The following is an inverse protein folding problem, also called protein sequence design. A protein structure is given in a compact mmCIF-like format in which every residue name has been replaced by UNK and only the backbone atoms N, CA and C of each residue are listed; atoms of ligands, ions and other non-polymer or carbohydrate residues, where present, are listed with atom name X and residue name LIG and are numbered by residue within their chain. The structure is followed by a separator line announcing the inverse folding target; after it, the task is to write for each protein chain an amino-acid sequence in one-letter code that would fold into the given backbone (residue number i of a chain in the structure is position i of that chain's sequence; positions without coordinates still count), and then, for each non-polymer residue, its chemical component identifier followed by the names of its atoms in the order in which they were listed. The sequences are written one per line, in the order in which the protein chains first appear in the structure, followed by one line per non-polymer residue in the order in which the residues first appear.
data_IF_986744467677
#
_entry.id   IF_986744467677
#
_cell.length_a   1.000
_cell.length_b   1.000
_cell.length_c   1.000
_cell.angle_alpha   90.00
_cell.angle_beta   90.00
_cell.angle_gamma   90.00
#
_symmetry.space_group_name_H-M   'P 1'
#
loop_
_entity.id
_entity.type
_entity.pdbx_description
1 polymer ?
#
# COMPACT_ATOMS: atom_id res chain seq x y z
N UNK A 1 37.07 11.70 -44.83
CA UNK A 1 35.87 12.14 -43.98
C UNK A 1 36.13 11.23 -42.74
N UNK A 2 36.32 11.75 -41.91
CA UNK A 2 36.46 11.51 -40.56
C UNK A 2 34.78 11.70 -39.22
N UNK A 3 34.32 10.80 -38.74
CA UNK A 3 33.89 10.81 -37.36
C UNK A 3 34.46 11.28 -36.44
N UNK A 4 34.14 12.18 -35.78
CA UNK A 4 34.96 12.16 -34.64
C UNK A 4 34.16 11.56 -33.07
N UNK A 5 35.07 10.84 -32.28
CA UNK A 5 34.33 10.43 -30.93
C UNK A 5 34.48 11.49 -30.04
N UNK A 6 33.54 11.72 -29.32
CA UNK A 6 33.45 12.20 -28.24
C UNK A 6 33.25 11.82 -26.97
N UNK A 7 34.28 11.57 -25.80
CA UNK A 7 34.53 10.25 -24.83
C UNK A 7 33.47 11.07 -23.73
N UNK A 8 31.83 9.84 -23.23
CA UNK A 8 32.00 10.55 -22.16
C UNK A 8 32.32 9.85 -20.87
N UNK A 9 32.63 10.36 -19.85
CA UNK A 9 32.99 9.76 -18.98
C UNK A 9 32.67 8.66 -17.87
N UNK A 10 33.36 7.32 -17.70
CA UNK A 10 32.69 6.62 -17.14
C UNK A 10 32.11 6.73 -15.89
N UNK A 11 30.88 5.71 -15.42
CA UNK A 11 30.32 5.34 -14.49
C UNK A 11 30.02 3.82 -14.93
N UNK A 12 30.99 3.09 -13.53
CA UNK A 12 30.69 1.55 -13.99
C UNK A 12 29.23 0.92 -13.70
N UNK A 13 28.84 0.59 -14.48
CA UNK A 13 27.63 -0.18 -14.81
C UNK A 13 28.63 -1.96 -14.94
N UNK A 14 28.58 -2.46 -13.27
CA UNK A 14 28.15 -3.40 -13.07
C UNK A 14 27.14 -3.84 -12.39
N UNK A 15 26.27 -3.34 -13.21
CA UNK A 15 24.66 -4.19 -13.10
C UNK A 15 24.77 -5.85 -12.59
N UNK A 16 25.43 -5.98 -12.14
CA UNK A 16 24.89 -7.64 -11.77
C UNK A 16 23.03 -7.93 -11.60
N UNK A 17 23.06 -7.76 -12.62
CA UNK A 17 20.79 -8.50 -12.66
C UNK A 17 20.91 -9.81 -12.64
N UNK A 18 20.98 -10.07 -10.67
CA UNK A 18 20.83 -11.24 -10.70
C UNK A 18 19.43 -11.85 -10.71
N UNK A 19 19.83 -12.78 -12.21
CA UNK A 19 18.12 -13.58 -12.54
C UNK A 19 17.99 -14.13 -11.05
N UNK A 20 17.20 -13.87 -10.14
CA UNK A 20 16.53 -14.87 -8.89
C UNK A 20 15.95 -15.71 -9.64
N UNK A 21 16.39 -16.59 -9.25
CA UNK A 21 15.80 -18.35 -9.77
C UNK A 21 14.52 -18.50 -9.41
N UNK A 22 13.43 -18.42 -10.06
CA UNK A 22 11.44 -19.34 -9.24
C UNK A 22 12.21 -20.07 -7.90
N UNK A 23 13.15 -20.64 -7.94
CA UNK A 23 13.17 -21.43 -7.01
C UNK A 23 14.13 -21.01 -5.67
N UNK A 24 14.66 -19.38 -6.30
CA UNK A 24 15.07 -19.16 -4.55
C UNK A 24 14.02 -18.18 -3.66
N UNK A 25 12.87 -17.72 -4.37
CA UNK A 25 11.53 -17.25 -3.96
C UNK A 25 11.22 -18.46 -3.28
N UNK A 26 11.22 -19.65 -3.94
CA UNK A 26 10.08 -20.50 -2.96
C UNK A 26 11.04 -21.30 -1.91
N UNK A 27 12.63 -21.04 -1.85
CA UNK A 27 13.41 -21.39 -0.81
C UNK A 27 13.72 -20.19 0.65
N UNK A 28 12.80 -19.43 0.51
CA UNK A 28 13.00 -18.44 1.58
C UNK A 28 11.80 -18.04 2.28
N UNK A 29 10.35 -18.75 2.29
CA UNK A 29 9.13 -18.44 2.98
C UNK A 29 9.42 -19.75 3.97
N UNK A 30 9.07 -19.44 5.19
CA UNK A 30 8.54 -20.07 6.39
C UNK A 30 6.89 -20.80 5.70
N UNK A 31 6.23 -21.70 5.82
CA UNK A 31 5.13 -21.67 5.17
C UNK A 31 3.94 -20.92 6.18
N UNK A 32 3.29 -19.96 5.39
CA UNK A 32 2.76 -18.96 5.95
C UNK A 32 2.15 -20.06 7.30
N UNK A 33 1.61 -19.85 8.68
CA UNK A 33 1.09 -20.54 9.48
C UNK A 33 -0.56 -20.65 9.16
N UNK A 34 -0.79 -21.75 9.47
CA UNK A 34 -2.06 -22.39 8.45
C UNK A 34 -3.03 -22.54 9.58
N UNK A 35 -2.23 -22.56 11.27
CA UNK A 35 -2.78 -22.91 12.58
C UNK A 35 -3.50 -21.63 13.41
N UNK A 36 -4.13 -20.89 12.46
CA UNK A 36 -4.55 -20.00 13.03
C UNK A 36 -6.32 -20.12 13.79
N UNK A 37 -6.77 -19.94 15.15
CA UNK A 37 -8.26 -19.76 15.64
C UNK A 37 -8.90 -19.41 13.90
N UNK A 38 -9.68 -20.06 14.07
CA UNK A 38 -10.71 -19.52 13.35
C UNK A 38 -11.16 -18.11 12.94
N UNK A 39 -10.88 -17.75 11.97
CA UNK A 39 -10.87 -16.22 11.41
C UNK A 39 -12.59 -15.88 11.71
N UNK A 40 -13.12 -14.77 12.25
CA UNK A 40 -14.70 -14.58 12.23
C UNK A 40 -14.83 -13.07 11.67
N UNK A 41 -14.27 -12.24 11.91
CA UNK A 41 -13.91 -10.69 11.49
C UNK A 41 -12.88 -10.21 10.11
N UNK A 42 -13.03 -9.69 8.94
CA UNK A 42 -12.10 -9.22 8.64
C UNK A 42 -11.86 -7.70 8.67
N UNK A 43 -10.93 -6.85 8.75
CA UNK A 43 -10.59 -5.54 8.64
C UNK A 43 -10.14 -4.98 7.35
N UNK A 44 -10.81 -4.60 6.48
CA UNK A 44 -10.03 -3.76 5.41
C UNK A 44 -9.78 -2.19 5.30
N UNK A 45 -8.43 -1.94 4.96
CA UNK A 45 -7.64 -0.14 4.76
C UNK A 45 -9.28 -0.43 3.37
N UNK A 46 -9.63 1.36 3.17
CA UNK A 46 -10.50 1.69 2.05
C UNK A 46 -8.97 2.17 0.92
N UNK A 47 -8.66 3.17 1.46
CA UNK A 47 -7.96 3.56 0.41
C UNK A 47 -6.63 2.82 -0.51
N UNK A 48 -6.29 2.48 -1.41
CA UNK A 48 -5.65 1.57 -2.57
C UNK A 48 -5.43 0.31 -1.61
N UNK A 49 -6.34 -0.36 -0.92
CA UNK A 49 -7.01 -1.54 -0.98
C UNK A 49 -8.31 -1.84 -1.56
N UNK A 50 -9.45 -1.49 -1.21
CA UNK A 50 -10.46 -2.19 -1.12
C UNK A 50 -10.83 -1.06 -2.91
N UNK A 51 -10.14 0.56 -3.05
CA UNK A 51 -10.19 1.53 -4.29
C UNK A 51 -9.33 2.01 -4.51
N UNK A 52 -8.97 1.95 -5.90
CA UNK A 52 -8.27 3.22 -6.67
C UNK A 52 -7.99 4.51 -6.33
N UNK A 53 -8.45 5.14 -5.09
CA UNK A 53 -8.35 6.47 -4.92
C UNK A 53 -6.68 6.80 -4.48
N UNK A 54 -5.71 5.99 -4.36
CA UNK A 54 -4.89 6.49 -3.85
C UNK A 54 -4.13 6.59 -5.64
N UNK A 55 -4.55 6.29 -6.62
CA UNK A 55 -3.95 6.90 -8.00
C UNK A 55 -4.62 8.39 -8.27
N UNK A 56 -5.65 8.29 -8.17
CA UNK A 56 -6.28 9.73 -7.71
C UNK A 56 -5.55 10.88 -6.59
N UNK A 57 -5.41 10.05 -5.71
CA UNK A 57 -4.28 11.13 -4.99
C UNK A 57 -3.28 11.69 -5.54
N UNK A 58 -2.37 10.52 -6.39
CA UNK A 58 -1.19 10.94 -6.97
C UNK A 58 -1.32 11.84 -8.16
N UNK A 59 -2.77 11.38 -8.75
CA UNK A 59 -2.83 12.21 -10.24
C UNK A 59 -3.02 13.52 -9.63
N UNK A 60 -3.83 14.00 -8.43
CA UNK A 60 -3.99 15.22 -7.54
C UNK A 60 -2.80 16.19 -7.47
N UNK A 61 -1.57 15.76 -7.04
CA UNK A 61 -0.50 15.70 -6.34
C UNK A 61 0.08 16.37 -7.78
N UNK A 62 0.90 15.25 -8.61
CA UNK A 62 1.48 15.74 -9.58
C UNK A 62 0.73 16.80 -10.14
N UNK A 63 -0.56 16.80 -10.79
CA UNK A 63 -1.35 18.15 -11.48
C UNK A 63 -0.37 19.33 -10.81
N UNK A 64 -0.16 19.41 -9.38
CA UNK A 64 0.03 20.50 -8.68
C UNK A 64 1.17 20.66 -8.87
N UNK A 65 2.32 19.78 -8.73
CA UNK A 65 3.46 19.97 -9.30
C UNK A 65 4.31 20.24 -10.22
N UNK A 66 3.54 20.15 -11.59
CA UNK A 66 3.30 20.34 -12.60
C UNK A 66 3.49 21.54 -13.10
N UNK A 67 2.03 22.66 -12.40
CA UNK A 67 1.86 24.07 -12.79
C UNK A 67 3.03 24.95 -11.88
N UNK A 68 3.87 24.03 -11.03
CA UNK A 68 5.35 24.65 -10.42
C UNK A 68 6.29 24.55 -11.36
N UNK A 69 6.88 23.43 -12.06
CA UNK A 69 7.31 22.71 -13.09
C UNK A 69 8.25 21.95 -11.67
N UNK A 70 7.63 21.27 -11.11
CA UNK A 70 8.20 20.14 -10.12
C UNK A 70 8.06 19.11 -10.52
N UNK A 71 9.08 18.32 -10.22
CA UNK A 71 9.33 16.81 -11.03
C UNK A 71 8.15 16.18 -10.59
N UNK A 72 7.54 14.81 -11.24
CA UNK A 72 6.81 13.92 -10.69
C UNK A 72 6.80 13.62 -8.70
N UNK A 73 6.26 13.45 -8.39
CA UNK A 73 6.48 12.82 -6.62
C UNK A 73 7.46 11.61 -6.08
N UNK A 74 8.70 11.48 -6.06
CA UNK A 74 9.65 10.23 -5.92
C UNK A 74 8.91 9.32 -5.17
N UNK A 75 8.80 8.20 -5.50
CA UNK A 75 8.37 6.69 -4.81
C UNK A 75 9.11 7.21 -3.09
N UNK A 76 10.38 7.52 -3.04
CA UNK A 76 11.30 7.52 -1.78
C UNK A 76 11.00 8.45 -0.97
N UNK A 77 10.01 9.59 -1.59
CA UNK A 77 9.43 10.64 -0.54
C UNK A 77 7.83 10.19 -0.01
N UNK A 78 7.03 9.63 -1.03
CA UNK A 78 5.88 9.40 -0.97
C UNK A 78 6.18 8.17 0.37
N UNK A 79 6.51 7.00 0.34
CA UNK A 79 6.92 6.38 1.59
C UNK A 79 7.02 6.34 2.46
N UNK A 80 7.82 8.29 2.10
CA UNK A 80 7.95 8.47 3.96
C UNK A 80 6.98 8.88 4.51
N UNK A 81 5.72 9.15 3.65
CA UNK A 81 4.19 10.56 3.81
C UNK A 81 3.20 9.45 4.41
N UNK A 82 3.59 7.84 3.66
CA UNK A 82 2.22 7.10 4.05
C UNK A 82 2.28 6.43 5.34
N UNK A 83 1.32 6.54 6.29
CA UNK A 83 0.94 5.76 7.00
C UNK A 83 0.88 7.22 8.61
N UNK A 84 1.61 8.19 7.94
CA UNK A 84 1.75 9.26 9.30
C UNK A 84 0.63 10.13 8.94
N UNK A 85 0.60 10.78 9.87
CA UNK A 85 -0.30 12.02 10.20
C UNK A 85 -0.55 13.25 9.10
N UNK A 86 -1.78 13.58 8.68
CA UNK A 86 -1.41 14.88 7.69
C UNK A 86 -0.55 15.87 7.71
N UNK A 87 -0.48 16.71 8.67
CA UNK A 87 0.82 17.40 9.58
C UNK A 87 1.97 16.96 9.06
N UNK A 88 2.42 15.84 9.91
CA UNK A 88 3.52 15.39 9.66
C UNK A 88 4.34 14.50 7.81
N UNK A 89 3.01 14.54 7.05
CA UNK A 89 3.30 13.63 6.37
C UNK A 89 3.48 14.99 5.10
N UNK A 90 2.61 15.99 5.35
CA UNK A 90 2.73 17.73 5.08
C UNK A 90 4.12 18.20 4.88
N UNK A 91 4.69 18.13 5.98
CA UNK A 91 6.16 18.60 6.54
C UNK A 91 7.00 17.73 5.39
N UNK A 92 6.86 16.90 5.47
CA UNK A 92 7.92 16.24 4.72
C UNK A 92 7.88 16.24 2.86
N UNK A 93 6.43 16.68 2.41
CA UNK A 93 6.32 16.70 1.18
C UNK A 93 6.69 18.06 0.92
N UNK A 94 6.48 19.22 1.62
CA UNK A 94 7.21 21.31 1.66
C UNK A 94 8.55 21.09 1.57
N UNK A 95 9.06 19.97 2.81
CA UNK A 95 10.50 19.93 2.49
C UNK A 95 11.31 19.83 0.96
N UNK A 96 11.22 18.87 0.42
CA UNK A 96 10.93 18.24 -0.50
C UNK A 96 10.50 19.10 -1.81
N UNK A 97 9.61 19.14 -2.03
CA UNK A 97 8.64 19.88 -3.30
C UNK A 97 8.95 21.46 -3.58
N UNK A 98 9.67 22.75 -1.81
CA UNK A 98 9.86 23.37 -2.06
C UNK A 98 8.83 24.58 -3.00
N UNK A 99 7.18 24.91 -2.96
CA UNK A 99 6.61 25.32 -3.73
C UNK A 99 6.37 26.37 -3.02
N UNK A 100 5.92 27.68 -4.12
CA UNK A 100 6.11 29.14 -3.45
C UNK A 100 4.19 28.96 -3.14
N UNK A 101 4.18 27.97 -2.27
CA UNK A 101 2.52 28.17 -1.76
C UNK A 101 2.77 27.92 -0.34
N UNK A 102 1.56 28.33 0.26
CA UNK A 102 1.43 28.26 1.71
C UNK A 102 0.72 26.80 2.01
N UNK A 103 0.67 26.03 2.56
CA UNK A 103 0.05 24.72 3.16
C UNK A 103 -1.15 24.64 2.63
N UNK A 104 -1.95 25.77 2.96
CA UNK A 104 -3.73 26.48 2.93
C UNK A 104 -3.78 26.66 1.59
N UNK A 105 -3.16 27.01 0.63
CA UNK A 105 -3.03 27.24 -1.14
C UNK A 105 -2.79 26.06 -1.48
N UNK A 106 -1.78 25.23 -1.21
CA UNK A 106 -1.83 23.66 -1.99
C UNK A 106 -3.04 23.28 -1.68
N UNK A 107 -3.28 22.71 -0.29
CA UNK A 107 -4.40 22.28 0.14
C UNK A 107 -5.70 22.46 -0.55
N UNK A 108 -6.13 23.91 -1.04
CA UNK A 108 -7.20 24.23 -1.40
C UNK A 108 -7.22 23.87 -3.03
N UNK A 109 -5.77 23.87 -3.89
CA UNK A 109 -5.60 23.19 -5.05
C UNK A 109 -5.76 21.84 -4.82
N UNK A 110 -5.16 20.99 -4.05
CA UNK A 110 -5.64 19.87 -4.09
C UNK A 110 -7.11 19.50 -4.02
N UNK A 111 -7.93 20.24 -3.16
CA UNK A 111 -9.59 20.39 -2.70
C UNK A 111 -10.13 19.96 -4.12
N UNK A 112 -9.78 21.17 -5.33
CA UNK A 112 -10.25 21.33 -6.42
C UNK A 112 -9.86 19.97 -7.12
N UNK A 113 -8.90 19.52 -7.46
CA UNK A 113 -8.40 19.16 -8.25
C UNK A 113 -9.55 17.48 -7.66
N UNK A 114 -9.54 17.12 -6.44
CA UNK A 114 -10.26 16.16 -5.75
C UNK A 114 -11.51 15.84 -6.36
N UNK A 115 -11.78 17.12 -6.12
CA UNK A 115 -13.76 17.24 -6.44
C UNK A 115 -13.98 16.50 -8.24
N UNK A 116 -13.13 16.86 -8.97
CA UNK A 116 -13.30 16.22 -10.02
C UNK A 116 -12.30 15.06 -10.39
N UNK A 117 -11.83 14.02 -10.01
CA UNK A 117 -11.22 12.91 -9.76
C UNK A 117 -11.72 11.95 -9.04
N UNK A 118 -12.26 12.34 -7.69
CA UNK A 118 -12.79 11.36 -7.19
C UNK A 118 -14.29 11.03 -7.57
N UNK A 119 -15.13 11.73 -7.94
CA UNK A 119 -16.33 10.79 -8.28
C UNK A 119 -16.12 9.80 -9.36
N UNK A 120 -14.52 9.40 -10.15
CA UNK A 120 -14.38 8.27 -10.82
C UNK A 120 -13.73 7.17 -10.22
N UNK A 121 -13.77 6.85 -8.66
CA UNK A 121 -12.83 6.36 -7.47
C UNK A 121 -13.77 4.73 -8.19
N UNK A 122 -13.27 3.85 -8.72
CA UNK A 122 -13.24 2.81 -8.78
C UNK A 122 -12.86 1.29 -7.51
N UNK A 123 -13.86 0.24 -7.26
CA UNK A 123 -13.34 -0.94 -6.76
C UNK A 123 -12.21 -1.53 -7.39
N UNK A 124 -11.14 -1.61 -6.89
CA UNK A 124 -10.01 -2.44 -7.02
C UNK A 124 -10.03 -3.79 -7.54
N UNK A 125 -9.31 -4.43 -8.42
CA UNK A 125 -9.65 -5.78 -8.73
C UNK A 125 -9.79 -6.58 -7.70
N UNK A 126 -10.62 -7.79 -7.96
CA UNK A 126 -11.03 -8.69 -6.37
C UNK A 126 -12.03 -8.45 -5.54
N UNK A 127 -11.94 -6.59 -5.28
CA UNK A 127 -12.73 -6.19 -3.83
C UNK A 127 -13.88 -6.76 -4.02
N UNK A 128 -14.85 -6.45 -5.54
CA UNK A 128 -16.49 -6.90 -5.22
C UNK A 128 -17.03 -8.42 -5.04
N UNK A 129 -16.20 -8.91 -5.90
CA UNK A 129 -15.72 -10.57 -4.98
C UNK A 129 -16.05 -11.08 -3.37
N UNK A 130 -14.37 -10.52 -3.09
CA UNK A 130 -14.25 -10.66 -1.75
C UNK A 130 -15.62 -10.25 -0.92
N UNK A 131 -15.87 -8.73 -0.84
CA UNK A 131 -16.76 -8.42 0.08
C UNK A 131 -17.92 -9.34 -0.32
N UNK A 132 -18.56 -10.03 -1.42
CA UNK A 132 -19.60 -10.56 -1.49
C UNK A 132 -19.73 -12.01 -1.04
N UNK A 133 -18.38 -12.83 -0.95
CA UNK A 133 -18.39 -14.09 -0.66
C UNK A 133 -18.31 -13.59 1.24
N UNK A 134 -17.85 -12.80 1.42
CA UNK A 134 -17.14 -12.64 3.14
C UNK A 134 -18.39 -12.49 3.64
N UNK A 135 -19.96 -11.99 2.74
CA UNK A 135 -20.72 -11.28 3.24
C UNK A 135 -21.72 -12.57 3.52
N UNK A 136 -21.22 -13.87 2.62
CA UNK A 136 -21.93 -15.15 2.97
C UNK A 136 -21.40 -16.09 3.99
N UNK A 137 -20.21 -15.97 4.40
CA UNK A 137 -19.23 -16.54 4.44
C UNK A 137 -19.44 -16.95 6.20
N UNK A 138 -18.59 -18.14 6.48
CA UNK A 138 -18.78 -19.10 7.79
C UNK A 138 -17.06 -19.05 8.40
N UNK A 139 -17.03 -19.21 9.87
CA UNK A 139 -15.50 -20.60 9.91
C UNK A 139 -15.95 -21.53 10.17
N UNK A 140 -14.74 -22.33 9.65
CA UNK A 140 -14.33 -23.84 9.68
C UNK A 140 -14.87 -24.05 11.50
N UNK A 141 -15.92 -24.65 11.78
CA UNK A 141 -15.90 -25.31 13.83
C UNK A 141 -17.73 -24.67 13.77
N UNK A 142 -17.97 -23.62 13.33
CA UNK A 142 -19.00 -22.55 14.08
C UNK A 142 -20.52 -24.09 13.83
N UNK A 143 -20.28 -25.08 14.76
CA UNK A 143 -21.99 -25.52 14.84
C UNK A 143 -22.33 -24.80 16.40
N UNK A 144 -23.47 -24.07 16.25
CA UNK A 144 -24.09 -23.83 17.23
C UNK A 144 -24.27 -22.57 17.81
N UNK A 145 -25.02 -21.07 16.75
CA UNK A 145 -25.46 -19.83 17.63
C UNK A 145 -25.88 -19.45 16.10
N UNK A 146 -27.40 -19.06 16.53
CA UNK A 146 -27.99 -17.89 15.20
C UNK A 146 -27.38 -16.81 16.18
N UNK A 147 -26.65 -16.04 15.60
CA UNK A 147 -26.44 -14.55 15.51
C UNK A 147 -27.40 -13.66 14.42
N UNK A 148 -28.75 -13.20 15.38
CA UNK A 148 -28.95 -11.62 14.47
C UNK A 148 -28.44 -10.60 13.96
N UNK A 149 -28.51 -10.56 12.88
CA UNK A 149 -28.35 -9.28 11.93
C UNK A 149 -27.91 -7.95 13.20
N UNK A 150 -26.79 -7.66 12.91
CA UNK A 150 -26.07 -6.70 13.37
C UNK A 150 -25.66 -5.56 11.79
N UNK A 151 -26.04 -4.26 11.22
CA UNK A 151 -25.51 -3.92 10.19
C UNK A 151 -24.15 -3.15 9.87
N UNK A 152 -22.98 -2.97 9.80
CA UNK A 152 -22.06 -2.71 9.56
C UNK A 152 -22.28 -0.96 9.56
N UNK A 153 -22.13 -0.07 10.37
CA UNK A 153 -21.84 1.40 10.24
C UNK A 153 -20.26 1.39 9.99
N UNK A 154 -19.76 1.64 8.88
CA UNK A 154 -18.85 2.41 8.55
C UNK A 154 -18.86 3.95 9.07
N UNK A 155 -17.84 3.82 10.60
CA UNK A 155 -17.19 5.17 11.02
C UNK A 155 -16.12 5.77 10.40
N UNK A 156 -16.56 6.87 9.65
CA UNK A 156 -15.28 7.34 8.95
C UNK A 156 -14.44 8.17 10.20
N UNK A 157 -13.31 7.44 10.33
CA UNK A 157 -12.45 7.53 11.46
C UNK A 157 -10.85 7.98 10.21
N UNK A 158 -10.35 8.64 10.09
CA UNK A 158 -8.39 8.98 9.52
C UNK A 158 -7.94 8.34 10.12
N UNK A 159 -7.55 7.27 10.60
CA UNK A 159 -6.11 6.61 11.24
C UNK A 159 -5.56 5.60 9.96
N UNK A 160 -4.52 5.98 9.77
CA UNK A 160 -4.01 5.67 8.11
C UNK A 160 -2.99 3.90 8.39
N UNK A 161 -3.96 3.29 7.91
CA UNK A 161 -2.54 2.25 6.81
C UNK A 161 -2.14 1.99 5.49
N UNK A 162 -1.08 0.94 5.61
CA UNK A 162 -0.44 1.29 3.77
C UNK A 162 -1.06 0.26 2.62
N UNK A 163 -1.95 1.60 1.89
CA UNK A 163 -2.36 0.96 0.85
C UNK A 163 -1.51 0.84 -0.21
N UNK A 164 -0.69 -0.29 -0.66
CA UNK A 164 0.30 -0.28 -1.29
C UNK A 164 0.11 -0.17 -2.90
N UNK A 165 0.57 1.14 -3.41
CA UNK A 165 0.58 1.13 -5.24
C UNK A 165 1.94 0.32 -5.27
N UNK A 166 1.70 -0.08 -6.60
CA UNK A 166 3.15 -0.89 -7.19
C UNK A 166 4.73 -0.47 -7.33
N UNK A 167 4.19 1.13 -7.49
CA UNK A 167 5.85 1.79 -6.68
C UNK A 167 6.47 1.74 -5.65
N UNK A 168 5.40 1.63 -4.48
CA UNK A 168 5.86 1.30 -3.39
C UNK A 168 6.64 -0.22 -3.18
N UNK A 169 6.63 -0.91 -3.86
CA UNK A 169 6.42 -2.97 -3.83
C UNK A 169 8.69 -2.27 -4.81
N UNK A 170 8.53 -1.60 -4.97
CA UNK A 170 9.83 -1.12 -5.80
C UNK A 170 11.07 -0.75 -5.09
N UNK A 171 10.88 0.30 -4.36
CA UNK A 171 10.95 1.10 -3.35
C UNK A 171 11.59 0.36 -2.02
N UNK A 172 10.80 -0.62 -1.79
CA UNK A 172 10.67 -1.67 -0.53
C UNK A 172 11.36 -2.91 -0.98
N UNK A 173 11.73 -3.21 -2.35
CA UNK A 173 12.76 -3.95 -2.97
C UNK A 173 13.46 -4.82 -2.04
N UNK A 174 14.16 -6.07 -1.34
CA UNK A 174 14.62 -6.66 -0.38
C UNK A 174 14.41 -6.56 0.78
N UNK A 175 12.93 -5.69 1.37
CA UNK A 175 13.02 -5.13 2.57
C UNK A 175 11.35 -5.67 3.02
N UNK A 176 11.28 -6.43 1.72
CA UNK A 176 9.07 -6.86 2.00
C UNK A 176 9.15 -7.07 3.36
N UNK A 177 10.25 -8.06 4.20
CA UNK A 177 10.33 -8.51 5.65
C UNK A 177 9.73 -7.43 6.61
N UNK A 178 10.73 -6.68 6.47
CA UNK A 178 10.46 -5.17 7.48
C UNK A 178 9.02 -5.05 7.32
N UNK A 179 8.79 -4.38 6.24
CA UNK A 179 7.46 -3.81 5.67
C UNK A 179 6.14 -4.84 6.56
N UNK A 180 6.38 -6.44 6.30
CA UNK A 180 6.04 -7.39 7.03
C UNK A 180 5.66 -7.16 8.80
N UNK A 181 6.51 -7.16 8.84
CA UNK A 181 6.81 -7.22 10.65
C UNK A 181 6.24 -5.68 11.06
N UNK A 182 6.19 -4.51 10.46
CA UNK A 182 6.13 -3.64 10.41
C UNK A 182 7.19 -2.70 11.17
N UNK A 183 8.40 -2.92 10.88
CA UNK A 183 9.73 -2.64 11.29
C UNK A 183 10.48 -1.80 10.59
N UNK A 184 9.78 -1.01 9.83
CA UNK A 184 10.27 -0.42 8.68
C UNK A 184 11.06 1.30 9.72
N UNK A 185 10.53 1.35 10.55
CA UNK A 185 11.00 2.40 11.58
C UNK A 185 10.82 3.78 11.24
N UNK A 186 9.64 3.85 10.83
CA UNK A 186 8.99 4.99 9.54
C UNK A 186 7.39 5.53 10.42
N UNK A 187 6.79 4.29 11.24
CA UNK A 187 5.47 4.34 11.64
C UNK A 187 5.43 5.16 13.07
N UNK A 188 4.33 5.62 13.05
CA UNK A 188 4.36 6.35 13.95
C UNK A 188 2.86 5.45 15.17
N UNK A 189 4.13 5.08 16.06
CA UNK A 189 3.73 4.02 17.27
C UNK A 189 4.91 3.47 18.15
N UNK A 190 3.75 3.02 19.02
CA UNK A 190 5.08 2.04 19.86
C UNK A 190 5.97 1.02 19.20
N UNK A 191 6.93 1.16 19.97
CA UNK A 191 8.40 -0.20 18.39
C UNK A 191 7.58 -1.39 19.55
N UNK A 192 7.25 -1.40 20.15
CA UNK A 192 6.67 -2.91 21.35
C UNK A 192 5.17 -3.64 20.43
N UNK A 193 4.39 -2.45 19.77
CA UNK A 193 3.39 -3.08 18.44
C UNK A 193 3.64 -3.73 17.50
N UNK A 194 5.04 -3.70 17.00
CA UNK A 194 5.33 -4.05 15.42
C UNK A 194 5.99 -5.62 15.96
N UNK A 195 5.07 -6.51 14.63
CA UNK A 195 5.20 -8.11 14.67
C UNK A 195 6.73 -8.57 14.41
N UNK A 196 7.27 -9.76 13.94
CA UNK A 196 8.70 -9.92 13.94
C UNK A 196 8.96 -10.22 12.55
N UNK A 197 9.92 -10.09 12.38
CA UNK A 197 10.33 -10.75 11.14
C UNK A 197 10.09 -12.30 10.30
N UNK A 198 9.14 -12.63 9.64
CA UNK A 198 9.01 -13.73 9.48
C UNK A 198 7.80 -14.78 10.22
N UNK A 199 7.62 -13.81 11.53
CA UNK A 199 6.76 -14.48 12.23
C UNK A 199 5.18 -14.78 11.73
N UNK A 200 4.68 -14.80 10.80
CA UNK A 200 3.55 -15.47 9.49
C UNK A 200 2.17 -14.67 10.04
N UNK A 201 2.63 -13.48 10.68
CA UNK A 201 0.75 -12.51 10.97
C UNK A 201 0.37 -11.43 9.77
N UNK A 202 1.32 -11.55 8.62
CA UNK A 202 1.22 -10.55 7.32
C UNK A 202 1.58 -11.24 6.72
N UNK A 203 0.96 -11.11 5.73
CA UNK A 203 1.56 -11.61 3.96
C UNK A 203 0.67 -10.45 3.02
N UNK A 204 1.67 -9.98 1.97
CA UNK A 204 1.61 -9.67 0.91
C UNK A 204 0.37 -10.23 -0.05
N UNK A 205 -0.48 -10.11 -0.10
CA UNK A 205 -1.45 -10.31 -1.32
C UNK A 205 -1.48 -9.02 -2.67
N UNK A 206 -0.76 -9.35 -3.67
CA UNK A 206 -0.65 -8.27 -4.84
C UNK A 206 -2.35 -8.04 -5.86
N UNK A 207 -3.04 -9.31 -4.95
CA UNK A 207 -4.66 -8.70 -5.99
C UNK A 207 -5.32 -9.58 -4.72
N UNK A 208 -6.72 -9.13 -5.16
CA UNK A 208 -7.72 -9.47 -3.91
C UNK A 208 -8.74 -10.63 -4.69
N UNK A 209 -8.52 -10.91 -6.01
CA UNK A 209 -8.73 -12.00 -7.23
C UNK A 209 -8.12 -13.10 -6.40
N UNK A 210 -8.71 -14.41 -6.27
CA UNK A 210 -8.99 -15.93 -5.84
C UNK A 210 -8.48 -15.87 -4.57
N UNK A 211 -8.40 -14.89 -3.85
CA UNK A 211 -8.34 -15.06 -1.96
C UNK A 211 -8.29 -16.31 -1.59
N UNK A 212 -7.31 -16.48 -1.15
CA UNK A 212 -7.09 -18.24 -0.18
C UNK A 212 -7.92 -18.27 0.92
N UNK A 213 -9.25 -18.29 0.86
CA UNK A 213 -10.43 -18.23 1.60
C UNK A 213 -9.84 -19.72 2.61
N UNK A 214 -9.49 -21.01 2.34
CA UNK A 214 -9.42 -22.48 2.73
C UNK A 214 -8.17 -21.76 3.72
N UNK A 215 -7.12 -21.41 3.62
CA UNK A 215 -5.98 -20.69 4.35
C UNK A 215 -6.35 -20.56 5.44
N UNK A 216 -7.54 -19.38 5.29
CA UNK A 216 -7.81 -18.75 6.71
C UNK A 216 -9.10 -18.97 7.28
N UNK A 217 -9.50 -20.44 7.07
CA UNK A 217 -10.41 -21.25 7.45
C UNK A 217 -11.70 -20.84 7.20
N UNK A 218 -11.93 -19.55 5.80
CA UNK A 218 -13.02 -19.47 5.82
C UNK A 218 -13.75 -20.45 4.49
N UNK A 219 -15.39 -20.72 5.20
CA UNK A 219 -16.74 -21.18 3.93
C UNK A 219 -17.33 -19.93 3.57
N UNK A 220 -16.55 -19.95 2.14
CA UNK A 220 -17.68 -19.41 0.99
C UNK A 220 -18.58 -19.93 0.31
#
# INVERSE_FOLDING_TARGET
MTPLFIPLPSRNKQEHQQVVSPDYIKSQTMPPKTDFPPIRACLFDLDGLLIDSEDKYTICTEAVLARYGKPRLPWSIKAKMQGRPGPAAGAIFEAWAQLPLTRAEYLKELVELQKVHFPTVKPLPGTQQLLGDLAGARSKGAEGGKCSGGGVRAESGDEGCLGAHAGLREEYRGKEKDVLAGRTGEGVGDLHQVGEVDDGWAEHLETLEDFPYEKYGIVV
#
